data_IF_736915578915
#
_entry.id   IF_736915578915
#
_cell.length_a   1.000
_cell.length_b   1.000
_cell.length_c   1.000
_cell.angle_alpha   90.00
_cell.angle_beta   90.00
_cell.angle_gamma   90.00
#
_symmetry.space_group_name_H-M   'P 1'
#
loop_
_entity.id
_entity.type
_entity.pdbx_description
1 polymer ?
#
# COMPACT_ATOMS: atom_id res chain seq x y z
N UNK A 1 2.33 -24.87 31.31
CA UNK A 1 1.69 -23.61 30.98
C UNK A 1 1.34 -23.61 30.00
N UNK A 2 -0.11 -23.08 29.84
CA UNK A 2 -0.52 -22.73 28.54
C UNK A 2 -0.09 -21.49 28.28
N UNK A 3 0.77 -21.51 27.14
CA UNK A 3 0.97 -19.90 26.23
C UNK A 3 -0.11 -19.40 26.01
N UNK A 4 -1.17 -19.05 26.11
CA UNK A 4 -2.40 -17.70 25.32
C UNK A 4 -1.53 -17.07 24.19
N UNK A 5 -1.39 -17.36 22.97
CA UNK A 5 -1.31 -17.07 21.94
C UNK A 5 -2.26 -15.76 21.63
N UNK A 6 -2.17 -14.59 22.66
CA UNK A 6 -2.51 -13.51 22.31
C UNK A 6 -2.72 -13.25 21.02
N UNK A 7 -3.57 -12.48 20.48
CA UNK A 7 -2.97 -12.18 19.21
C UNK A 7 -1.94 -10.67 19.36
N UNK A 8 -1.04 -10.21 18.74
CA UNK A 8 -0.68 -9.25 19.02
C UNK A 8 -1.57 -7.79 18.14
N UNK A 9 -1.87 -7.05 18.70
CA UNK A 9 -2.77 -6.35 18.56
C UNK A 9 -1.51 -5.30 17.83
N UNK A 10 -1.65 -5.28 16.50
CA UNK A 10 -0.73 -4.69 15.29
C UNK A 10 -2.02 -2.92 15.39
N UNK A 11 -1.47 -2.26 16.28
CA UNK A 11 -1.88 -0.57 16.44
C UNK A 11 -2.09 -0.16 15.06
N UNK A 12 -0.98 -0.40 14.08
CA UNK A 12 -0.53 0.66 12.77
C UNK A 12 -1.41 0.05 11.69
N UNK A 13 -2.06 0.44 11.44
CA UNK A 13 -3.02 0.01 9.94
C UNK A 13 -1.90 -0.25 8.74
N UNK A 14 -2.71 -1.00 8.06
CA UNK A 14 -1.67 -1.78 6.94
C UNK A 14 -1.70 -0.71 6.22
N UNK A 15 -2.02 0.62 5.69
CA UNK A 15 -1.29 1.60 5.02
C UNK A 15 -0.55 2.50 5.44
N UNK A 16 -0.17 2.77 6.84
CA UNK A 16 0.37 3.09 7.40
C UNK A 16 1.95 2.19 7.31
N UNK A 17 1.79 1.24 7.36
CA UNK A 17 3.13 0.26 7.29
C UNK A 17 3.52 0.63 5.66
N UNK A 18 2.82 0.83 4.73
CA UNK A 18 2.98 1.45 3.19
C UNK A 18 3.47 2.06 2.68
N UNK A 19 3.33 3.31 3.64
CA UNK A 19 4.23 4.60 3.93
C UNK A 19 5.40 4.41 4.19
N UNK A 20 5.99 3.52 4.47
CA UNK A 20 7.45 3.50 4.94
C UNK A 20 8.35 2.61 4.09
N UNK A 21 7.37 2.29 3.14
CA UNK A 21 8.15 1.75 2.21
C UNK A 21 9.15 2.05 0.74
N UNK A 22 9.76 2.21 0.52
CA UNK A 22 10.56 2.81 -0.74
C UNK A 22 9.75 2.30 -2.45
N UNK A 23 10.32 3.15 -3.26
CA UNK A 23 9.38 2.73 -4.46
C UNK A 23 9.73 0.87 -4.99
N UNK A 24 10.96 0.77 -4.35
CA UNK A 24 11.14 -0.75 -4.95
C UNK A 24 10.72 -1.53 -4.24
N UNK A 25 10.17 -1.39 -2.77
CA UNK A 25 9.21 -2.10 -2.12
C UNK A 25 8.22 -1.93 -2.29
N UNK A 26 7.63 -0.97 -2.80
CA UNK A 26 6.24 -0.91 -3.44
C UNK A 26 5.96 -1.95 -4.43
N UNK A 27 7.23 -1.78 -5.78
CA UNK A 27 7.33 -2.37 -6.68
C UNK A 27 7.33 -4.09 -6.88
N UNK A 28 8.09 -4.48 -5.92
CA UNK A 28 8.08 -5.91 -5.18
C UNK A 28 6.70 -6.69 -4.82
N UNK A 29 6.20 -5.43 -3.69
CA UNK A 29 5.34 -6.13 -3.05
C UNK A 29 3.78 -6.11 -3.41
N UNK A 30 4.33 -5.06 -5.14
CA UNK A 30 3.12 -5.00 -5.99
C UNK A 30 2.66 -6.30 -6.75
N UNK A 31 4.27 -6.87 -7.64
CA UNK A 31 4.23 -7.86 -8.55
C UNK A 31 4.14 -9.28 -7.06
N UNK A 32 4.83 -9.36 -6.30
CA UNK A 32 4.32 -10.38 -5.28
C UNK A 32 3.10 -10.71 -4.82
N UNK A 33 2.34 -9.69 -4.57
CA UNK A 33 0.70 -10.17 -4.46
C UNK A 33 0.08 -10.11 -5.45
N UNK A 34 0.21 -9.86 -6.99
CA UNK A 34 -0.10 -9.50 -7.82
C UNK A 34 -0.24 -11.32 -8.66
N UNK A 35 1.36 -11.96 -7.95
CA UNK A 35 1.30 -13.43 -8.81
C UNK A 35 0.41 -14.25 -7.53
N UNK A 36 0.48 -14.35 -6.49
CA UNK A 36 -0.16 -14.93 -5.67
C UNK A 36 -1.30 -14.65 -5.68
N UNK A 37 -2.02 -13.42 -5.91
CA UNK A 37 -3.53 -13.40 -6.32
C UNK A 37 -4.18 -14.35 -7.68
N UNK A 38 -3.24 -14.21 -8.36
CA UNK A 38 -3.15 -15.08 -9.78
C UNK A 38 -3.36 -16.74 -9.65
N UNK A 39 -2.43 -16.92 -8.36
CA UNK A 39 -2.07 -18.96 -8.38
C UNK A 39 -3.38 -18.81 -7.55
N UNK A 40 -4.13 -17.61 -6.73
CA UNK A 40 -5.61 -18.23 -5.83
C UNK A 40 -6.70 -18.30 -7.00
N UNK A 41 -6.76 -17.42 -7.98
CA UNK A 41 -7.93 -17.31 -8.72
C UNK A 41 -7.71 -18.53 -9.97
N UNK A 42 -6.66 -18.94 -9.85
CA UNK A 42 -6.28 -20.47 -10.80
C UNK A 42 -6.71 -21.74 -9.83
N UNK A 43 -6.57 -21.49 -8.77
CA UNK A 43 -6.94 -22.75 -7.92
C UNK A 43 -8.16 -22.38 -7.41
N UNK A 44 -9.21 -21.86 -7.67
CA UNK A 44 -10.43 -21.34 -7.53
C UNK A 44 -10.35 -20.51 -6.27
N UNK A 45 -9.64 -20.40 -5.23
CA UNK A 45 -9.55 -20.04 -4.10
C UNK A 45 -9.82 -18.55 -4.49
N UNK A 46 -11.37 -18.34 -4.29
CA UNK A 46 -11.54 -16.52 -4.84
C UNK A 46 -11.39 -15.60 -3.65
N UNK A 47 -11.48 -16.06 -2.28
CA UNK A 47 -12.14 -15.48 -1.12
C UNK A 47 -10.08 -14.99 -0.73
N UNK A 48 -9.41 -15.87 -0.94
CA UNK A 48 -7.89 -15.55 -0.88
C UNK A 48 -7.32 -14.60 -2.10
N UNK A 49 -7.87 -14.94 -3.53
CA UNK A 49 -7.38 -13.84 -4.35
C UNK A 49 -7.98 -12.34 -4.06
N UNK A 50 -9.53 -12.17 -3.37
CA UNK A 50 -9.88 -10.86 -3.29
C UNK A 50 -8.98 -10.32 -2.42
N UNK A 51 -8.51 -11.42 -0.75
CA UNK A 51 -7.69 -10.65 -0.08
C UNK A 51 -6.09 -10.14 -0.65
N UNK A 52 -5.68 -10.52 -1.48
CA UNK A 52 -4.30 -10.57 -2.26
C UNK A 52 -4.78 -9.30 -3.09
N UNK A 53 -5.95 -9.13 -3.73
CA UNK A 53 -6.21 -8.24 -4.61
C UNK A 53 -6.31 -6.61 -3.70
N UNK A 54 -7.10 -6.79 -2.71
CA UNK A 54 -6.90 -5.58 -1.80
C UNK A 54 -5.05 -5.47 -1.89
N UNK A 55 -4.45 -6.40 -1.26
CA UNK A 55 -3.24 -5.73 -1.20
C UNK A 55 -2.67 -5.02 -2.02
N UNK A 56 -2.73 -5.43 -3.68
CA UNK A 56 -2.51 -4.96 -4.30
C UNK A 56 -3.10 -3.68 -4.63
N UNK A 57 -4.41 -3.26 -4.69
CA UNK A 57 -5.22 -2.33 -4.49
C UNK A 57 -4.27 -1.06 -3.60
N UNK A 58 -3.83 -1.49 -2.42
CA UNK A 58 -3.28 -0.50 -1.39
C UNK A 58 -1.67 -0.11 -1.75
N UNK A 59 -1.34 -0.96 -2.28
CA UNK A 59 0.20 -0.72 -2.97
C UNK A 59 -0.21 0.28 -4.33
N UNK A 60 -0.98 0.04 -5.15
CA UNK A 60 -1.35 1.14 -6.20
C UNK A 60 -1.78 2.29 -5.52
N UNK A 61 -2.73 2.26 -4.20
CA UNK A 61 -2.92 3.97 -3.96
C UNK A 61 -2.00 4.34 -3.28
N UNK A 62 -1.12 4.06 -2.63
CA UNK A 62 -0.12 4.52 -1.94
C UNK A 62 1.09 5.01 -2.80
N UNK A 63 1.39 4.57 -4.38
CA UNK A 63 1.94 5.00 -5.45
C UNK A 63 1.34 5.88 -5.63
N UNK A 64 0.14 5.78 -5.89
CA UNK A 64 -0.54 7.09 -6.46
C UNK A 64 -0.80 8.47 -5.95
N UNK A 65 -0.87 8.09 -4.00
CA UNK A 65 -0.59 9.53 -3.33
C UNK A 65 0.91 9.89 -2.97
N UNK A 66 2.28 8.86 -3.24
CA UNK A 66 3.22 9.78 -4.10
C UNK A 66 3.62 10.33 -4.88
N UNK A 67 3.12 10.17 -6.15
CA UNK A 67 3.07 10.72 -7.15
C UNK A 67 2.20 12.12 -6.93
N UNK A 68 1.28 11.88 -6.46
CA UNK A 68 0.46 13.27 -6.04
C UNK A 68 1.51 14.30 -5.16
N UNK A 69 2.07 13.59 -4.23
CA UNK A 69 2.97 14.87 -3.04
C UNK A 69 4.35 15.22 -4.02
N UNK A 70 4.77 14.69 -5.13
CA UNK A 70 5.62 14.72 -5.92
C UNK A 70 5.27 16.20 -6.46
N UNK A 71 4.30 15.67 -7.38
CA UNK A 71 3.32 16.47 -8.25
C UNK A 71 3.22 18.22 -7.10
N UNK A 72 3.05 17.85 -5.96
CA UNK A 72 2.76 19.26 -5.29
C UNK A 72 4.03 19.90 -5.10
N UNK A 73 4.87 18.82 -4.52
CA UNK A 73 6.49 19.36 -4.32
C UNK A 73 7.07 20.24 -5.41
N UNK A 74 7.21 19.62 -6.82
CA UNK A 74 7.22 20.44 -7.63
C UNK A 74 6.83 21.53 -8.30
N UNK A 75 5.22 22.01 -7.98
CA UNK A 75 4.56 23.34 -8.18
C UNK A 75 5.13 24.07 -7.01
N UNK A 76 5.33 23.80 -5.53
CA UNK A 76 6.25 24.52 -4.68
C UNK A 76 7.27 25.09 -4.74
N UNK A 77 7.96 24.21 -5.37
CA UNK A 77 9.41 24.73 -6.51
C UNK A 77 9.43 25.46 -7.06
N UNK A 78 8.36 25.66 -8.09
CA UNK A 78 8.43 26.24 -8.97
C UNK A 78 7.66 27.57 -8.90
N UNK A 79 6.65 27.74 -7.81
CA UNK A 79 5.82 28.52 -7.75
C UNK A 79 6.06 29.15 -6.45
N UNK A 80 6.51 28.76 -5.06
CA UNK A 80 6.47 28.87 -3.99
C UNK A 80 5.55 29.02 -3.51
N UNK A 81 4.19 28.42 -3.71
CA UNK A 81 2.83 28.78 -3.25
C UNK A 81 2.47 27.22 -2.97
N UNK A 82 2.12 26.66 -2.24
CA UNK A 82 1.66 25.44 -1.67
C UNK A 82 -0.11 25.21 -2.21
N UNK A 83 -0.74 24.62 -3.09
CA UNK A 83 -1.47 24.34 -3.80
C UNK A 83 -2.85 24.11 -2.73
N UNK A 84 -2.36 23.36 -1.56
CA UNK A 84 -3.68 22.65 -0.29
C UNK A 84 -3.50 23.62 0.40
N UNK A 85 -2.28 24.80 0.47
CA UNK A 85 -2.42 25.79 1.73
C UNK A 85 -4.26 26.31 1.81
N UNK A 86 -4.56 26.61 0.62
CA UNK A 86 -5.80 27.51 0.51
C UNK A 86 -7.15 26.41 0.17
N UNK A 87 -7.41 25.02 0.84
CA UNK A 87 -8.19 24.15 0.77
C UNK A 87 -8.59 23.52 2.40
#
# INVERSE_FOLDING_TARGET
MSHRHEPIPHTEDLPNFLREFDDSDLQRYTCFSGEFRDQRMEAGAMAEAGFWNAVVNLCIDERLRRDQDIKRLEYMYRTGVDPEHNS
#
